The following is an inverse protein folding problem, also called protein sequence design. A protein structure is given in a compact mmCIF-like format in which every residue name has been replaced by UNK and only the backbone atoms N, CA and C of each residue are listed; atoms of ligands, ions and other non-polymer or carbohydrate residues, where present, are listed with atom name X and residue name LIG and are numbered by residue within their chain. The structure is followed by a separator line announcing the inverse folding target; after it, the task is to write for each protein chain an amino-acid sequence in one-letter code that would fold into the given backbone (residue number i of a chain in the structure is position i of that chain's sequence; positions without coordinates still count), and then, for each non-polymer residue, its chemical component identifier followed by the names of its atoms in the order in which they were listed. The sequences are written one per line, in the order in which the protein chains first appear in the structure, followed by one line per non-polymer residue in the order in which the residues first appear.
data_IF_851947167474
#
_entry.id   IF_851947167474
#
_cell.length_a   1.000
_cell.length_b   1.000
_cell.length_c   1.000
_cell.angle_alpha   90.00
_cell.angle_beta   90.00
_cell.angle_gamma   90.00
#
_symmetry.space_group_name_H-M   'P 1'
#
loop_
_entity.id
_entity.type
_entity.pdbx_description
1 polymer ?
#
# COMPACT_ATOMS: atom_id res chain seq x y z
N UNK A 1 -31.35 13.85 7.55
CA UNK A 1 -32.29 12.52 7.35
C UNK A 1 -31.47 11.74 6.05
N UNK A 2 -31.41 10.63 5.72
CA UNK A 2 -30.80 10.19 4.72
C UNK A 2 -32.07 9.30 3.99
N UNK A 3 -32.47 10.38 2.98
CA UNK A 3 -33.80 9.43 2.19
C UNK A 3 -32.69 8.71 1.11
N UNK A 4 -33.50 7.30 2.05
CA UNK A 4 -32.71 6.17 1.21
C UNK A 4 -33.81 5.36 -0.14
N UNK A 5 -34.18 6.60 -0.42
CA UNK A 5 -35.29 6.11 -1.63
C UNK A 5 -34.21 5.90 -2.84
N UNK A 6 -34.39 4.56 -3.22
CA UNK A 6 -33.36 3.95 -4.73
C UNK A 6 -33.74 5.12 -5.92
N UNK A 7 -33.83 6.44 -5.87
CA UNK A 7 -32.90 7.41 -7.04
C UNK A 7 -32.29 6.88 -8.24
N UNK A 8 -32.46 6.31 -9.61
CA UNK A 8 -31.63 5.96 -10.53
C UNK A 8 -30.50 6.70 -10.54
N UNK A 9 -30.47 8.45 -10.46
CA UNK A 9 -29.11 8.99 -10.35
C UNK A 9 -28.43 8.32 -9.25
N UNK A 10 -28.65 8.38 -8.18
CA UNK A 10 -27.30 7.39 -7.13
C UNK A 10 -27.17 6.24 -7.44
N UNK A 11 -28.12 5.41 -8.46
CA UNK A 11 -27.46 4.28 -8.39
C UNK A 11 -26.19 4.37 -9.63
N UNK A 12 -26.33 5.21 -10.51
CA UNK A 12 -25.41 5.90 -11.76
C UNK A 12 -24.38 6.39 -10.63
N UNK A 13 -24.00 7.16 -10.05
CA UNK A 13 -23.52 7.65 -9.25
C UNK A 13 -22.34 6.60 -8.18
N UNK A 14 -23.00 5.59 -7.41
CA UNK A 14 -22.18 4.42 -7.07
C UNK A 14 -21.36 3.61 -8.12
N UNK A 15 -22.51 3.29 -9.29
CA UNK A 15 -21.35 2.46 -10.35
C UNK A 15 -20.11 3.28 -10.60
N UNK A 16 -19.87 4.90 -11.43
CA UNK A 16 -19.61 5.17 -11.87
C UNK A 16 -18.36 5.32 -10.37
N UNK A 17 -18.64 5.60 -9.09
CA UNK A 17 -17.60 5.82 -8.09
C UNK A 17 -16.89 4.20 -7.92
N UNK A 18 -17.37 3.71 -8.61
CA UNK A 18 -17.10 2.06 -8.09
C UNK A 18 -15.99 1.67 -9.13
N UNK A 19 -16.47 1.96 -10.00
CA UNK A 19 -15.64 2.17 -11.37
C UNK A 19 -14.18 2.85 -11.26
N UNK A 20 -14.19 4.22 -10.82
CA UNK A 20 -13.55 4.44 -10.68
C UNK A 20 -12.40 3.93 -9.38
N UNK A 21 -12.93 3.94 -7.91
CA UNK A 21 -12.39 3.22 -7.48
C UNK A 21 -11.50 1.59 -7.75
N UNK A 22 -12.30 0.63 -8.28
CA UNK A 22 -11.60 -0.49 -8.69
C UNK A 22 -10.65 0.06 -9.92
N UNK A 23 -10.74 0.56 -10.67
CA UNK A 23 -9.79 1.22 -11.47
C UNK A 23 -8.03 1.79 -10.81
N UNK A 24 -8.69 2.16 -9.54
CA UNK A 24 -7.52 2.97 -8.58
C UNK A 24 -6.70 1.34 -7.97
N UNK A 25 -7.77 0.26 -7.65
CA UNK A 25 -7.36 -0.61 -6.70
C UNK A 25 -6.59 -1.56 -7.63
N UNK A 26 -6.51 -1.72 -8.76
CA UNK A 26 -5.67 -2.51 -9.81
C UNK A 26 -4.54 -2.32 -9.50
N UNK A 27 -3.38 -1.34 -9.59
CA UNK A 27 -2.02 -1.16 -9.18
C UNK A 27 -1.65 -1.71 -8.31
N UNK A 28 -2.76 -1.40 -7.14
CA UNK A 28 -2.21 -1.46 -5.79
C UNK A 28 -2.54 -3.04 -5.52
N UNK A 29 -3.49 -4.07 -6.21
CA UNK A 29 -3.62 -5.67 -5.37
C UNK A 29 -2.38 -5.96 -6.47
N UNK A 30 -1.37 -5.41 -7.61
CA UNK A 30 -0.79 -6.03 -8.52
C UNK A 30 0.78 -6.01 -7.46
N UNK A 31 0.70 -4.93 -6.61
CA UNK A 31 2.18 -4.79 -5.88
C UNK A 31 2.13 -5.74 -4.82
N UNK A 32 0.89 -5.80 -4.10
CA UNK A 32 0.58 -6.50 -2.70
C UNK A 32 0.57 -8.47 -3.04
N UNK A 33 0.03 -8.71 -4.84
CA UNK A 33 0.12 -9.61 -4.71
C UNK A 33 1.95 -10.49 -5.40
N UNK A 34 2.15 -9.47 -5.67
CA UNK A 34 3.92 -9.72 -5.79
C UNK A 34 4.51 -9.65 -4.64
N UNK A 35 4.22 -8.62 -4.18
CA UNK A 35 5.25 -8.68 -2.83
C UNK A 35 5.51 -9.80 -1.63
N UNK A 36 3.82 -10.90 -2.31
CA UNK A 36 3.92 -12.26 -1.52
C UNK A 36 4.13 -12.82 -2.18
N UNK A 37 4.95 -12.64 -3.50
CA UNK A 37 5.84 -13.89 -4.66
C UNK A 37 7.33 -14.14 -4.63
N UNK A 38 8.17 -14.96 -4.74
CA UNK A 38 9.13 -14.89 -4.79
C UNK A 38 10.27 -14.59 -6.14
N UNK A 39 11.12 -13.76 -6.21
CA UNK A 39 11.70 -13.10 -7.25
C UNK A 39 11.92 -14.21 -8.53
N UNK A 40 12.10 -15.65 -8.15
CA UNK A 40 12.02 -16.69 -9.83
C UNK A 40 11.03 -16.88 -10.10
N UNK A 41 9.67 -16.60 -8.81
CA UNK A 41 8.25 -16.71 -9.64
C UNK A 41 8.15 -15.45 -10.82
N UNK A 42 8.33 -14.31 -10.50
CA UNK A 42 8.12 -13.39 -10.67
C UNK A 42 8.82 -13.25 -12.16
N UNK A 43 9.95 -13.97 -11.95
CA UNK A 43 10.99 -13.84 -13.51
C UNK A 43 10.70 -15.08 -14.07
N UNK A 44 10.08 -15.90 -13.74
CA UNK A 44 9.46 -17.08 -15.29
C UNK A 44 8.51 -16.71 -15.31
N UNK A 45 7.67 -16.08 -15.01
CA UNK A 45 6.37 -16.03 -15.13
C UNK A 45 5.96 -14.65 -16.18
N UNK A 46 5.06 -13.47 -15.17
CA UNK A 46 4.64 -12.10 -15.12
C UNK A 46 4.69 -11.51 -13.98
N UNK A 47 4.96 -10.24 -14.39
CA UNK A 47 4.53 -9.14 -13.64
C UNK A 47 3.49 -9.36 -13.03
N UNK A 48 2.13 -9.70 -13.76
CA UNK A 48 0.79 -9.25 -13.54
C UNK A 48 0.43 -10.89 -13.36
N UNK A 49 0.17 -11.61 -11.85
CA UNK A 49 -0.25 -12.67 -11.96
C UNK A 49 -0.61 -12.83 -10.43
N UNK A 50 -1.11 -14.32 -10.13
CA UNK A 50 -1.85 -14.55 -8.90
C UNK A 50 -0.08 -15.40 -8.12
N UNK A 51 0.20 -15.32 -6.82
CA UNK A 51 1.06 -15.88 -6.21
C UNK A 51 0.70 -17.77 -6.27
N UNK A 52 1.55 -18.22 -6.86
CA UNK A 52 1.34 -19.99 -6.51
C UNK A 52 2.07 -20.47 -5.08
N UNK A 53 2.92 -19.35 -4.57
CA UNK A 53 3.04 -19.77 -2.94
C UNK A 53 3.47 -18.53 -2.61
N UNK A 54 2.69 -18.44 -1.57
CA UNK A 54 2.65 -17.20 -0.58
C UNK A 54 3.61 -17.21 0.23
N UNK A 55 4.83 -16.46 -0.14
CA UNK A 55 5.89 -16.08 0.46
C UNK A 55 6.08 -14.68 1.74
N UNK A 56 5.44 -15.27 2.44
CA UNK A 56 5.40 -14.23 3.89
C UNK A 56 6.48 -14.21 4.46
N UNK A 57 7.65 -14.50 4.18
CA UNK A 57 8.52 -14.71 5.09
C UNK A 57 9.38 -13.35 3.98
N UNK A 58 8.83 -12.92 2.81
CA UNK A 58 9.54 -11.22 2.78
C UNK A 58 9.40 -10.19 3.20
N UNK A 59 8.48 -10.48 4.13
CA UNK A 59 7.96 -9.04 5.00
C UNK A 59 9.12 -8.85 6.14
N UNK A 60 9.44 -10.22 6.73
CA UNK A 60 10.49 -10.27 8.18
C UNK A 60 12.02 -10.34 7.13
N UNK A 61 12.49 -10.44 6.08
CA UNK A 61 13.11 -10.49 5.50
C UNK A 61 14.08 -9.06 4.64
N UNK A 62 12.59 -8.23 4.19
CA UNK A 62 12.52 -7.07 3.83
C UNK A 62 12.49 -5.98 5.44
N UNK A 63 11.72 -6.59 6.50
CA UNK A 63 12.01 -5.21 7.79
C UNK A 63 13.52 -5.83 8.60
N UNK A 64 13.88 -6.90 8.94
CA UNK A 64 15.62 -6.85 9.44
C UNK A 64 16.73 -7.53 8.95
N UNK A 65 16.88 -7.94 7.21
CA UNK A 65 17.94 -8.58 6.89
C UNK A 65 18.13 -7.98 5.24
N UNK A 66 17.48 -7.78 4.99
CA UNK A 66 17.56 -7.01 3.67
C UNK A 66 18.74 -5.68 3.37
N UNK A 67 19.50 -6.11 2.38
CA UNK A 67 20.35 -5.34 1.93
C UNK A 67 20.29 -3.69 1.62
N UNK A 68 19.74 -2.99 2.12
CA UNK A 68 19.73 -1.65 1.40
C UNK A 68 21.39 -0.78 1.02
N UNK A 69 21.40 -0.85 -0.21
CA UNK A 69 23.07 -0.37 -0.40
C UNK A 69 24.18 -0.96 0.40
N UNK A 70 24.76 -0.59 1.34
CA UNK A 70 25.67 -1.55 1.98
C UNK A 70 25.48 -1.83 3.41
N UNK A 71 23.71 -1.26 3.91
CA UNK A 71 23.38 -1.72 5.16
C UNK A 71 22.28 -2.73 5.19
N UNK A 72 23.07 -4.02 5.63
CA UNK A 72 22.33 -5.19 5.64
C UNK A 72 21.59 -5.55 7.24
N UNK A 73 20.51 -4.63 7.48
CA UNK A 73 19.51 -4.34 8.59
C UNK A 73 18.14 -4.34 7.80
N UNK A 74 17.32 -4.21 6.98
CA UNK A 74 16.38 -4.17 6.59
C UNK A 74 15.78 -2.82 5.96
N UNK A 75 14.65 -2.26 6.10
CA UNK A 75 14.02 -1.40 6.11
C UNK A 75 13.76 -0.67 6.98
N UNK A 76 13.86 -1.25 8.32
CA UNK A 76 13.39 -0.70 9.82
C UNK A 76 14.06 0.62 9.93
N UNK A 77 15.40 0.95 10.04
CA UNK A 77 15.98 2.09 10.80
C UNK A 77 15.44 3.27 9.90
N UNK A 78 15.38 3.25 8.71
CA UNK A 78 14.59 4.02 7.35
C UNK A 78 13.65 4.41 7.89
N UNK A 79 12.41 3.59 8.50
CA UNK A 79 10.90 3.61 8.78
C UNK A 79 11.22 4.29 9.90
N UNK A 80 11.91 4.34 10.98
CA UNK A 80 11.79 4.88 11.86
C UNK A 80 12.84 6.18 11.71
N UNK A 81 13.15 6.55 11.21
CA UNK A 81 13.99 7.79 11.13
C UNK A 81 12.48 8.87 10.32
N UNK A 82 11.71 8.05 9.52
CA UNK A 82 11.04 8.48 8.76
C UNK A 82 9.93 9.31 9.87
N UNK A 83 9.26 7.84 10.41
CA UNK A 83 8.23 8.18 11.70
C UNK A 83 8.95 9.26 12.69
N UNK A 84 10.08 9.13 13.51
CA UNK A 84 10.68 10.15 13.80
C UNK A 84 10.69 11.67 13.66
N UNK A 85 10.81 11.97 11.84
CA UNK A 85 10.52 13.41 11.67
C UNK A 85 8.74 13.91 10.88
N UNK A 86 8.57 12.79 10.79
CA UNK A 86 7.12 13.12 10.67
C UNK A 86 6.29 13.46 11.52
N UNK A 87 6.26 12.70 12.82
CA UNK A 87 5.59 12.76 13.95
C UNK A 87 5.56 14.09 14.71
N UNK A 88 6.71 14.78 14.84
CA UNK A 88 6.92 15.98 15.54
C UNK A 88 6.30 17.16 14.44
N UNK A 89 7.27 16.58 13.21
CA UNK A 89 6.60 17.69 11.80
C UNK A 89 4.99 18.08 11.80
N UNK A 90 4.59 17.04 11.97
CA UNK A 90 3.17 16.54 12.06
C UNK A 90 2.40 17.85 13.43
N UNK A 91 2.82 17.32 14.63
CA UNK A 91 2.50 18.13 15.56
C UNK A 91 2.51 19.64 14.91
N UNK A 92 3.88 20.36 15.69
CA UNK A 92 4.39 21.20 15.41
C UNK A 92 3.25 21.78 13.89
N UNK A 93 2.91 21.52 12.82
CA UNK A 93 2.31 22.38 11.78
C UNK A 93 0.45 22.45 12.18
N UNK A 94 0.43 21.21 13.17
CA UNK A 94 -1.21 21.02 13.38
C UNK A 94 -1.89 22.39 14.44
N UNK A 95 -0.19 22.19 15.44
CA UNK A 95 -0.44 23.54 16.42
C UNK A 95 -0.02 24.91 16.05
N UNK A 96 0.99 25.11 14.92
CA UNK A 96 0.68 26.64 14.40
C UNK A 96 -0.57 26.69 13.44
N UNK A 97 -1.44 25.78 12.52
CA UNK A 97 -2.13 25.79 11.91
C UNK A 97 -3.86 26.12 12.31
N UNK A 98 -3.79 25.81 13.80
CA UNK A 98 -4.78 25.44 14.26
C UNK A 98 -4.95 26.62 15.68
N UNK A 99 -4.11 28.20 15.22
CA UNK A 99 -3.96 29.37 15.92
C UNK A 99 -4.42 30.01 14.56
#
# INVERSE_FOLDING_TARGET
MRDTTFTPSRILIYLAVSLIAAAYLVPLIVVVLNSLRTNQEIAQTSMIGWPKQWAWNNYLVAWSDFCVAQTCAGIRPYMLNSALITVPATIVSTLLGSI
#
